data_IF_560180553837
#
_entry.id   IF_560180553837
#
_cell.length_a   1.000
_cell.length_b   1.000
_cell.length_c   1.000
_cell.angle_alpha   90.00
_cell.angle_beta   90.00
_cell.angle_gamma   90.00
#
_symmetry.space_group_name_H-M   'P 1'
#
loop_
_entity.id
_entity.type
_entity.pdbx_description
1 polymer ?
#
# COMPACT_ATOMS: atom_id res chain seq x y z
N UNK A 1 32.25 -16.19 -29.33
CA UNK A 1 32.17 -14.89 -29.07
C UNK A 1 31.22 -14.34 -28.32
N UNK A 2 31.61 -13.45 -27.35
CA UNK A 2 30.75 -12.65 -26.83
C UNK A 2 30.20 -12.07 -27.18
N UNK A 3 28.52 -11.76 -27.47
CA UNK A 3 27.36 -10.56 -27.85
C UNK A 3 26.97 -9.93 -27.02
N UNK A 4 27.90 -9.11 -25.86
CA UNK A 4 27.77 -8.34 -24.85
C UNK A 4 26.75 -6.90 -25.64
N UNK A 5 25.17 -6.84 -26.29
CA UNK A 5 24.78 -5.88 -26.30
C UNK A 5 24.65 -5.19 -25.07
N UNK A 6 25.00 -3.92 -24.77
CA UNK A 6 24.78 -2.52 -23.99
C UNK A 6 23.44 -2.21 -24.03
N UNK A 7 22.44 -2.64 -24.13
CA UNK A 7 21.17 -2.05 -24.61
C UNK A 7 20.50 -0.52 -24.00
N UNK A 8 20.33 0.48 -24.54
CA UNK A 8 20.10 1.63 -23.51
C UNK A 8 18.55 1.45 -23.17
N UNK A 9 18.16 2.17 -22.12
CA UNK A 9 16.66 1.92 -21.56
C UNK A 9 16.29 3.34 -20.54
N UNK A 10 15.25 4.06 -20.77
CA UNK A 10 14.65 4.94 -20.12
C UNK A 10 13.71 5.15 -19.24
N UNK A 11 13.51 5.46 -18.32
CA UNK A 11 12.21 5.36 -17.25
C UNK A 11 11.42 6.68 -17.33
N UNK A 12 9.78 6.27 -17.21
CA UNK A 12 9.00 7.10 -17.82
C UNK A 12 7.55 6.77 -16.35
N UNK A 13 7.12 7.30 -16.14
CA UNK A 13 5.59 7.20 -15.85
C UNK A 13 6.04 6.66 -13.97
N UNK A 14 6.93 6.82 -13.24
CA UNK A 14 6.83 6.66 -12.22
C UNK A 14 7.14 7.92 -11.17
N UNK A 15 6.80 7.44 -9.83
CA UNK A 15 6.69 8.39 -8.39
C UNK A 15 8.14 8.63 -8.09
N UNK A 16 8.50 9.44 -8.05
CA UNK A 16 9.99 10.17 -7.85
C UNK A 16 10.61 8.93 -6.66
N UNK A 17 10.27 8.13 -5.74
CA UNK A 17 10.96 7.28 -5.15
C UNK A 17 10.91 5.89 -5.43
N UNK A 18 10.19 5.74 -6.70
CA UNK A 18 9.88 4.34 -7.54
C UNK A 18 11.38 5.11 -8.55
N UNK A 19 11.54 5.98 -8.98
CA UNK A 19 12.53 6.56 -10.22
C UNK A 19 13.83 6.42 -9.09
N UNK A 20 14.14 6.64 -8.19
CA UNK A 20 15.13 6.94 -7.53
C UNK A 20 15.72 5.50 -7.24
N UNK A 21 14.76 4.31 -7.00
CA UNK A 21 14.89 3.36 -6.99
C UNK A 21 15.45 2.11 -8.05
N UNK A 22 14.89 2.73 -9.10
CA UNK A 22 15.39 1.86 -10.12
C UNK A 22 16.46 2.52 -10.87
N UNK A 23 16.65 3.46 -10.38
CA UNK A 23 18.40 4.01 -10.92
C UNK A 23 19.27 3.93 -10.13
N UNK A 24 19.13 2.61 -9.21
CA UNK A 24 20.17 2.01 -7.87
C UNK A 24 20.18 0.76 -8.53
N UNK A 25 19.03 0.17 -8.88
CA UNK A 25 18.78 -1.26 -9.46
C UNK A 25 19.75 -1.18 -11.13
N UNK A 26 19.26 0.04 -12.01
CA UNK A 26 20.34 -0.36 -13.04
C UNK A 26 21.62 0.56 -13.09
N UNK A 27 22.04 1.35 -11.94
CA UNK A 27 23.57 1.16 -11.67
C UNK A 27 23.80 -0.01 -10.65
N UNK A 28 23.19 -0.70 -10.49
CA UNK A 28 23.79 -1.90 -9.87
C UNK A 28 24.19 -2.93 -11.08
N UNK A 29 25.20 -3.38 -10.49
CA UNK A 29 25.33 -5.21 -11.69
C UNK A 29 24.42 -5.77 -11.98
N UNK A 30 23.08 -5.63 -11.65
CA UNK A 30 21.66 -6.76 -11.58
C UNK A 30 21.11 -6.52 -12.45
N UNK A 31 21.00 -5.32 -13.28
CA UNK A 31 20.48 -4.73 -14.62
C UNK A 31 21.16 -5.59 -15.81
N UNK A 32 21.67 -6.55 -15.77
CA UNK A 32 22.94 -7.14 -17.46
C UNK A 32 21.85 -6.64 -18.73
N UNK A 33 23.02 -6.02 -19.24
CA UNK A 33 23.05 -5.62 -20.77
C UNK A 33 21.98 -4.53 -20.82
N UNK A 34 21.23 -3.82 -19.46
CA UNK A 34 20.81 -2.48 -19.83
C UNK A 34 21.93 -1.58 -18.81
N UNK A 35 21.92 -0.07 -19.82
CA UNK A 35 22.00 1.14 -19.11
C UNK A 35 20.95 2.11 -19.23
N UNK A 36 20.89 2.48 -17.84
CA UNK A 36 20.09 3.71 -17.69
C UNK A 36 20.40 5.05 -18.11
N UNK A 37 19.52 5.57 -18.80
CA UNK A 37 20.04 6.68 -20.10
C UNK A 37 18.39 7.60 -19.69
N UNK A 38 18.77 8.93 -20.14
CA UNK A 38 17.51 9.80 -20.50
C UNK A 38 16.82 8.99 -21.55
N UNK A 39 15.40 9.32 -21.25
CA UNK A 39 14.40 8.39 -22.12
C UNK A 39 14.76 8.54 -23.54
N UNK A 40 14.69 10.04 -24.57
CA UNK A 40 15.15 10.85 -25.29
C UNK A 40 16.63 9.93 -26.12
N UNK A 41 17.32 9.61 -25.87
CA UNK A 41 18.64 9.20 -26.03
C UNK A 41 17.86 7.45 -25.80
N UNK A 42 17.31 6.59 -25.64
CA UNK A 42 17.20 5.31 -25.13
C UNK A 42 16.79 4.26 -26.58
N UNK A 43 16.99 3.13 -26.12
CA UNK A 43 16.25 2.46 -27.53
C UNK A 43 15.34 1.67 -27.18
N UNK A 44 14.77 1.58 -26.03
CA UNK A 44 14.00 0.70 -24.97
C UNK A 44 13.40 1.59 -23.43
N UNK A 45 11.96 1.77 -23.27
CA UNK A 45 11.64 2.13 -22.20
C UNK A 45 10.96 1.38 -21.10
N UNK A 46 11.32 1.47 -20.01
CA UNK A 46 10.37 1.21 -19.02
C UNK A 46 9.26 2.18 -18.40
N UNK A 47 8.36 2.04 -18.75
CA UNK A 47 6.84 2.48 -18.67
C UNK A 47 6.07 2.52 -17.40
N UNK A 48 5.87 3.60 -16.33
CA UNK A 48 5.21 2.81 -15.40
C UNK A 48 3.49 3.67 -15.15
N UNK A 49 2.47 3.11 -14.97
CA UNK A 49 1.08 3.13 -15.31
C UNK A 49 0.88 3.68 -13.66
N UNK A 50 1.17 4.70 -13.00
CA UNK A 50 0.26 4.54 -11.18
C UNK A 50 -0.34 5.77 -11.17
N UNK A 51 0.19 6.89 -12.34
CA UNK A 51 -1.65 7.58 -12.37
C UNK A 51 -2.19 7.96 -13.26
N UNK A 52 -3.43 8.54 -13.56
CA UNK A 52 -4.24 8.79 -14.27
C UNK A 52 -3.91 9.73 -15.08
N UNK A 53 -3.41 10.95 -14.86
CA UNK A 53 -2.62 11.73 -15.16
C UNK A 53 -0.94 11.41 -15.98
N UNK A 54 -0.78 10.48 -15.50
CA UNK A 54 0.91 9.83 -16.36
C UNK A 54 0.26 9.23 -17.13
N UNK A 55 -0.99 8.39 -17.07
CA UNK A 55 -1.35 7.27 -18.01
C UNK A 55 -2.27 7.94 -19.75
N UNK A 56 -2.39 9.05 -19.43
CA UNK A 56 -3.21 9.89 -21.07
C UNK A 56 -1.53 10.23 -21.78
N UNK A 57 -0.44 11.20 -20.71
CA UNK A 57 0.91 11.37 -21.17
C UNK A 57 1.34 10.28 -21.78
N UNK A 58 1.69 9.04 -21.02
CA UNK A 58 2.38 7.68 -21.75
C UNK A 58 1.44 7.58 -22.99
N UNK A 59 0.08 7.45 -22.80
CA UNK A 59 -1.09 6.84 -24.15
C UNK A 59 -0.60 7.20 -25.43
N UNK A 60 -0.54 9.01 -25.24
CA UNK A 60 -0.38 9.83 -25.91
C UNK A 60 1.58 9.20 -27.09
N UNK A 61 2.29 9.09 -26.01
CA UNK A 61 3.18 8.58 -26.55
C UNK A 61 3.54 8.00 -27.13
N UNK A 62 3.11 6.33 -26.30
CA UNK A 62 3.65 5.34 -27.09
C UNK A 62 2.77 4.97 -28.66
N UNK A 63 1.53 5.89 -28.64
CA UNK A 63 0.68 5.81 -30.01
C UNK A 63 2.04 6.35 -31.25
N UNK A 64 2.44 7.61 -30.59
CA UNK A 64 3.64 7.95 -32.12
C UNK A 64 5.65 7.35 -31.70
N UNK A 65 5.44 6.20 -30.77
CA UNK A 65 7.00 6.24 -30.38
C UNK A 65 6.58 4.37 -30.67
N UNK A 66 7.44 3.79 -31.19
CA UNK A 66 7.28 2.32 -31.53
C UNK A 66 8.67 1.41 -31.02
N UNK A 67 9.09 2.40 -30.28
CA UNK A 67 10.29 1.49 -29.14
C UNK A 67 9.72 0.20 -28.73
N UNK A 68 10.62 -0.60 -28.61
CA UNK A 68 10.22 -2.12 -27.54
C UNK A 68 10.22 -1.59 -26.06
N UNK A 69 9.12 -1.79 -25.73
CA UNK A 69 8.83 -1.01 -23.74
C UNK A 69 8.07 -1.85 -22.69
N UNK A 70 8.80 -1.87 -21.34
CA UNK A 70 7.92 -2.80 -20.82
C UNK A 70 7.29 -1.99 -20.06
N UNK A 71 6.41 -2.51 -19.20
CA UNK A 71 5.15 -1.71 -19.30
C UNK A 71 4.73 -1.85 -17.53
N UNK A 72 4.76 -1.69 -16.41
CA UNK A 72 4.56 -1.81 -14.93
C UNK A 72 2.97 -1.48 -14.56
N UNK A 73 2.12 -2.24 -14.58
CA UNK A 73 0.51 -1.98 -15.05
C UNK A 73 0.11 -2.39 -13.36
N UNK A 74 -1.16 -1.88 -12.94
CA UNK A 74 -1.51 -2.45 -11.65
C UNK A 74 -2.67 -3.06 -11.96
N UNK A 75 -3.41 -4.11 -12.01
CA UNK A 75 -4.57 -5.54 -12.19
C UNK A 75 -5.63 -5.17 -13.27
N UNK A 76 -5.64 -3.41 -12.77
CA UNK A 76 -7.23 -2.67 -13.02
C UNK A 76 -7.14 -2.64 -14.98
N UNK A 77 -5.18 -2.12 -14.65
CA UNK A 77 -4.99 -1.56 -16.33
C UNK A 77 -4.20 -2.43 -17.09
N UNK A 78 -4.11 -3.93 -16.99
CA UNK A 78 -3.93 -4.96 -17.32
C UNK A 78 -4.22 -4.64 -19.14
N UNK A 79 -5.52 -4.34 -19.32
CA UNK A 79 -6.55 -4.32 -20.64
C UNK A 79 -5.90 -3.69 -21.69
N UNK A 80 -5.77 -2.01 -21.13
CA UNK A 80 -5.41 -1.23 -22.08
C UNK A 80 -4.37 -0.67 -22.61
N UNK A 81 -2.82 -1.49 -22.30
CA UNK A 81 -1.75 -1.38 -22.59
C UNK A 81 -1.17 -2.29 -23.96
N UNK A 82 -1.11 -1.50 -24.58
CA UNK A 82 -0.83 -2.26 -26.46
C UNK A 82 -0.60 -3.31 -26.27
N UNK A 83 -0.74 -4.21 -27.33
CA UNK A 83 -0.44 -5.68 -27.20
C UNK A 83 1.26 -5.84 -27.90
N UNK A 84 1.77 -4.85 -28.04
CA UNK A 84 3.42 -4.71 -28.24
C UNK A 84 4.47 -4.73 -27.57
N UNK A 85 4.04 -4.16 -26.13
CA UNK A 85 4.86 -4.11 -25.13
C UNK A 85 4.97 -5.37 -23.63
N UNK A 86 5.85 -5.76 -23.10
CA UNK A 86 6.44 -6.54 -22.02
C UNK A 86 5.56 -5.66 -20.75
N UNK A 87 4.80 -6.83 -20.14
CA UNK A 87 3.72 -6.16 -19.08
C UNK A 87 4.36 -6.99 -18.08
N UNK A 88 4.47 -6.26 -16.72
CA UNK A 88 4.56 -6.37 -15.17
C UNK A 88 3.66 -5.82 -14.37
N UNK A 89 2.90 -7.11 -13.79
CA UNK A 89 2.17 -6.84 -12.85
C UNK A 89 2.70 -5.61 -11.66
N UNK A 90 2.44 -4.42 -11.11
CA UNK A 90 2.59 -4.85 -9.53
C UNK A 90 1.80 -5.33 -8.68
N UNK A 91 3.04 -5.65 -7.56
CA UNK A 91 3.99 -5.07 -7.10
C UNK A 91 4.88 -5.59 -7.76
N UNK A 92 5.90 -4.18 -8.04
CA UNK A 92 7.29 -4.64 -8.66
C UNK A 92 7.97 -5.54 -8.29
N UNK A 93 8.40 -6.85 -8.60
CA UNK A 93 9.22 -7.78 -8.19
C UNK A 93 10.85 -7.36 -8.71
N UNK A 94 11.94 -7.91 -8.31
CA UNK A 94 13.31 -8.19 -8.73
C UNK A 94 13.17 -8.94 -9.91
N UNK A 95 12.56 -10.67 -9.89
CA UNK A 95 12.23 -11.61 -10.47
C UNK A 95 11.52 -11.10 -11.92
N UNK A 96 10.39 -10.64 -11.92
CA UNK A 96 9.38 -10.06 -12.26
C UNK A 96 10.70 -9.27 -13.70
N UNK A 97 11.38 -7.93 -12.77
CA UNK A 97 11.72 -6.64 -13.60
C UNK A 97 12.92 -7.79 -14.90
N UNK A 98 13.57 -8.57 -13.63
CA UNK A 98 14.90 -9.26 -14.36
C UNK A 98 14.22 -10.22 -16.23
N UNK A 99 13.17 -11.06 -15.67
CA UNK A 99 12.68 -11.73 -16.81
C UNK A 99 12.31 -10.83 -17.89
N UNK A 100 11.85 -9.58 -17.57
CA UNK A 100 11.25 -8.81 -18.89
C UNK A 100 12.04 -8.20 -19.29
N UNK A 101 13.71 -7.73 -18.56
CA UNK A 101 14.52 -7.38 -19.23
C UNK A 101 15.06 -8.53 -19.74
N UNK A 102 15.13 -9.59 -19.92
CA UNK A 102 15.20 -11.10 -20.67
C UNK A 102 14.80 -11.05 -21.82
N UNK A 103 13.63 -10.88 -21.88
CA UNK A 103 12.28 -10.58 -23.09
C UNK A 103 12.34 -9.45 -23.85
N UNK A 104 13.01 -8.39 -22.73
CA UNK A 104 13.14 -6.97 -24.16
C UNK A 104 14.48 -7.46 -24.57
N UNK A 105 15.45 -7.38 -23.79
CA UNK A 105 17.09 -7.40 -24.82
C UNK A 105 17.02 -8.80 -25.96
N UNK A 106 15.81 -9.85 -25.93
CA UNK A 106 15.59 -10.49 -26.87
C UNK A 106 14.81 -10.39 -28.10
N UNK A 107 13.86 -9.52 -28.21
CA UNK A 107 13.08 -8.64 -28.57
C UNK A 107 14.31 -7.40 -29.39
N UNK A 108 15.15 -6.66 -28.83
CA UNK A 108 16.13 -5.70 -29.52
C UNK A 108 16.60 -6.95 -30.24
N UNK A 109 17.24 -7.35 -30.21
CA UNK A 109 18.18 -8.55 -30.70
C UNK A 109 17.60 -9.17 -32.15
N UNK A 110 16.29 -9.16 -31.57
CA UNK A 110 15.53 -9.97 -33.24
C UNK A 110 14.65 -9.34 -34.30
N UNK A 111 15.39 -7.26 -34.02
CA UNK A 111 14.64 -6.69 -35.04
C UNK A 111 12.72 -6.35 -34.88
N UNK A 112 12.31 -5.54 -36.31
CA UNK A 112 10.84 -5.53 -35.81
C UNK A 112 10.67 -6.49 -37.01
N UNK A 113 9.58 -7.62 -36.39
CA UNK A 113 9.24 -8.78 -36.64
C UNK A 113 7.54 -8.76 -36.67
N UNK A 114 7.10 -8.53 -37.69
CA UNK A 114 5.73 -9.09 -37.82
C UNK A 114 5.18 -10.12 -37.16
N UNK A 115 4.36 -10.31 -36.66
CA UNK A 115 3.75 -11.60 -35.90
C UNK A 115 3.38 -12.79 -36.96
N UNK A 116 3.83 -13.76 -35.98
CA UNK A 116 4.26 -15.36 -36.96
C UNK A 116 4.55 -16.15 -35.85
N UNK A 117 4.03 -17.03 -35.32
CA UNK A 117 3.93 -18.47 -34.72
C UNK A 117 4.79 -18.83 -33.26
N UNK A 118 4.45 -19.18 -32.19
CA UNK A 118 5.29 -19.87 -30.90
C UNK A 118 6.05 -21.10 -31.78
N UNK A 119 7.19 -21.60 -31.34
CA UNK A 119 8.10 -22.17 -31.58
C UNK A 119 8.62 -22.53 -29.97
N UNK A 120 7.96 -23.54 -28.72
CA UNK A 120 9.38 -24.16 -27.68
C UNK A 120 10.38 -24.66 -28.14
N UNK A 121 11.54 -24.31 -27.29
CA UNK A 121 12.37 -25.53 -27.40
C UNK A 121 13.31 -25.50 -25.81
N UNK A 122 13.93 -26.75 -25.77
CA UNK A 122 14.56 -26.66 -24.13
C UNK A 122 16.06 -26.68 -24.48
N UNK A 123 16.51 -26.47 -22.68
CA UNK A 123 17.53 -26.68 -22.17
C UNK A 123 19.03 -26.70 -22.62
N UNK A 124 20.20 -26.56 -21.82
CA UNK A 124 21.01 -26.98 -21.41
C UNK A 124 21.76 -26.21 -20.08
N UNK A 125 21.98 -27.16 -19.24
CA UNK A 125 22.94 -26.66 -17.76
C UNK A 125 24.59 -26.97 -17.93
N UNK A 126 25.23 -26.61 -16.58
CA UNK A 126 25.58 -27.09 -15.67
C UNK A 126 27.52 -26.62 -16.11
N UNK A 127 28.25 -26.32 -15.55
CA UNK A 127 28.44 -26.23 -13.64
C UNK A 127 29.66 -25.42 -13.32
N UNK A 128 29.30 -24.64 -12.07
CA UNK A 128 29.96 -25.19 -10.47
C UNK A 128 31.49 -23.87 -10.16
N UNK A 129 31.06 -24.00 -9.00
CA UNK A 129 31.81 -23.09 -8.24
C UNK A 129 31.96 -21.73 -7.89
N UNK A 130 30.53 -21.20 -8.31
CA UNK A 130 30.15 -19.66 -7.62
C UNK A 130 29.50 -19.55 -6.61
N UNK A 131 28.72 -20.63 -5.82
CA UNK A 131 28.17 -20.87 -4.78
C UNK A 131 28.91 -20.43 -3.32
N UNK A 132 30.11 -21.05 -3.36
CA UNK A 132 31.37 -21.06 -1.99
C UNK A 132 31.53 -19.63 -1.96
N UNK A 133 31.74 -19.09 -2.89
CA UNK A 133 32.57 -17.92 -2.95
C UNK A 133 31.47 -16.73 -2.54
N UNK A 134 30.48 -16.51 -2.54
CA UNK A 134 29.32 -15.74 -2.54
C UNK A 134 28.55 -16.16 -0.70
N UNK A 135 28.58 -16.89 -0.46
CA UNK A 135 27.97 -17.62 0.95
C UNK A 135 29.56 -16.92 2.02
N UNK A 136 30.64 -16.85 1.70
CA UNK A 136 31.50 -16.15 2.48
C UNK A 136 31.53 -15.21 2.49
N UNK A 137 31.29 -14.41 1.35
CA UNK A 137 30.94 -12.65 1.47
C UNK A 137 30.15 -12.64 2.39
N UNK A 138 28.69 -13.22 2.63
CA UNK A 138 28.07 -12.88 3.18
C UNK A 138 27.77 -13.03 4.55
N UNK A 139 28.66 -13.99 5.02
CA UNK A 139 29.06 -14.30 6.45
C UNK A 139 29.41 -13.03 7.31
N UNK A 140 31.01 -12.55 5.46
CA UNK A 140 31.57 -11.43 6.49
C UNK A 140 30.68 -10.51 6.26
N UNK A 141 29.64 -9.98 5.98
CA UNK A 141 28.43 -8.92 6.14
C UNK A 141 27.51 -9.32 7.21
N UNK A 142 27.46 -10.08 7.65
CA UNK A 142 26.71 -9.72 8.91
C UNK A 142 27.05 -10.00 9.60
N UNK A 143 28.11 -10.20 9.50
CA UNK A 143 29.36 -9.81 11.21
C UNK A 143 29.53 -8.11 11.84
N UNK A 144 30.11 -8.26 10.16
CA UNK A 144 30.10 -6.16 9.73
C UNK A 144 29.06 -5.86 10.37
N UNK A 145 27.50 -5.75 10.31
CA UNK A 145 26.46 -5.33 10.42
C UNK A 145 26.03 -5.73 11.82
N UNK A 146 26.53 -6.82 12.86
CA UNK A 146 26.15 -7.05 13.80
C UNK A 146 27.40 -6.24 15.14
N UNK A 147 28.64 -5.65 14.61
CA UNK A 147 29.37 -4.93 14.57
C UNK A 147 29.11 -3.67 14.95
N UNK A 148 28.81 -3.38 13.96
CA UNK A 148 27.82 -1.87 13.46
C UNK A 148 26.49 -1.69 14.91
N UNK A 149 25.62 -2.72 14.72
CA UNK A 149 24.56 -2.92 15.58
C UNK A 149 25.16 -2.92 16.79
N UNK A 150 25.92 -3.38 17.43
CA UNK A 150 26.45 -2.88 18.82
C UNK A 150 27.40 -1.78 18.94
N UNK A 151 28.41 -0.78 18.20
CA UNK A 151 28.21 0.07 18.23
C UNK A 151 27.52 1.17 18.54
N UNK A 152 26.47 1.16 17.74
CA UNK A 152 25.04 2.15 17.52
C UNK A 152 24.33 1.97 18.60
N UNK A 153 24.52 0.41 19.07
CA UNK A 153 23.35 0.87 20.75
C UNK A 153 24.19 1.52 22.32
N UNK A 154 25.74 1.14 21.88
CA UNK A 154 26.69 2.12 22.98
C UNK A 154 26.25 3.48 23.01
N UNK A 155 25.75 4.57 21.83
CA UNK A 155 26.27 5.80 21.70
C UNK A 155 24.70 6.52 21.17
N UNK A 156 23.80 5.78 21.39
CA UNK A 156 22.34 6.68 20.98
C UNK A 156 21.51 6.62 22.24
N UNK A 157 21.59 5.76 23.44
CA UNK A 157 20.83 5.67 24.62
C UNK A 157 21.37 6.90 25.47
N UNK A 158 22.73 7.46 25.37
CA UNK A 158 23.36 8.42 26.29
C UNK A 158 23.14 10.00 25.78
N UNK A 159 23.06 9.98 24.10
CA UNK A 159 22.64 11.28 24.01
C UNK A 159 21.16 11.99 24.03
N UNK A 160 19.98 10.42 23.38
CA UNK A 160 18.66 10.65 23.37
C UNK A 160 18.59 11.83 24.83
N UNK A 161 19.03 11.02 26.08
CA UNK A 161 18.28 11.59 27.11
C UNK A 161 19.04 12.89 27.64
N UNK A 162 19.91 13.59 27.42
CA UNK A 162 20.39 14.70 27.64
C UNK A 162 20.27 15.97 26.76
N UNK A 163 19.62 15.26 25.46
CA UNK A 163 18.96 16.36 24.58
C UNK A 163 17.46 16.71 24.38
N UNK A 164 16.91 15.53 24.96
CA UNK A 164 15.18 15.93 25.72
C UNK A 164 14.61 16.35 26.73
N UNK A 165 16.38 16.67 27.97
CA UNK A 165 16.18 16.88 29.01
C UNK A 165 16.49 18.47 29.11
N UNK A 166 16.91 19.09 27.94
CA UNK A 166 17.24 20.41 27.77
C UNK A 166 16.54 21.41 26.82
N UNK A 167 15.59 21.23 26.05
CA UNK A 167 14.73 21.50 25.21
C UNK A 167 13.78 22.13 25.91
N UNK A 168 13.12 21.34 26.60
CA UNK A 168 11.27 21.67 27.22
C UNK A 168 11.52 21.97 28.49
N UNK A 169 12.07 23.21 29.05
CA UNK A 169 11.75 23.64 30.40
C UNK A 169 11.20 24.45 30.50
N UNK A 170 9.70 24.04 30.44
CA UNK A 170 8.25 24.68 31.20
C UNK A 170 7.54 23.69 32.01
N UNK A 171 7.46 23.87 33.40
CA UNK A 171 7.69 22.74 34.31
C UNK A 171 5.94 22.49 33.96
N UNK A 172 5.86 20.98 34.12
CA UNK A 172 4.04 20.70 33.99
C UNK A 172 3.15 21.00 35.01
N UNK A 173 3.82 21.73 36.08
CA UNK A 173 2.81 22.79 36.64
C UNK A 173 2.32 23.94 36.01
N UNK A 174 2.98 23.90 35.25
CA UNK A 174 2.50 25.60 34.56
C UNK A 174 1.63 25.43 33.55
N UNK A 175 2.15 24.49 32.73
CA UNK A 175 1.10 23.91 31.86
C UNK A 175 -0.31 23.60 31.54
N UNK A 176 -0.56 23.01 33.16
CA UNK A 176 -1.72 22.63 33.53
C UNK A 176 -2.40 23.95 34.47
N UNK A 177 -2.13 24.90 34.51
CA UNK A 177 -2.74 26.08 35.49
C UNK A 177 -3.04 26.85 34.01
N UNK A 178 -2.68 26.85 32.73
CA UNK A 178 -2.49 27.74 31.80
C UNK A 178 -3.77 26.78 31.34
N UNK A 179 -3.88 25.96 30.83
CA UNK A 179 -5.22 25.25 30.80
C UNK A 179 -6.35 25.42 31.32
N UNK A 180 -6.16 25.76 32.63
CA UNK A 180 -7.66 25.31 33.18
C UNK A 180 -7.51 27.02 33.57
N UNK A 181 -7.03 27.75 33.33
CA UNK A 181 -7.27 29.37 33.17
C UNK A 181 -8.01 29.34 31.68
N UNK A 182 -7.78 28.80 31.01
CA UNK A 182 -8.17 29.15 29.20
C UNK A 182 -9.55 28.65 28.96
N UNK A 183 -9.76 27.42 30.25
CA UNK A 183 -11.29 27.06 30.27
C UNK A 183 -12.09 27.52 31.39
N UNK A 184 -11.41 28.70 32.08
CA UNK A 184 -12.15 29.40 32.68
C UNK A 184 -13.02 30.59 32.47
N UNK A 185 -11.82 31.15 31.58
CA UNK A 185 -12.71 31.69 30.53
C UNK A 185 -13.32 31.95 29.38
N UNK A 186 -13.30 30.72 28.97
CA UNK A 186 -14.50 30.41 27.97
C UNK A 186 -15.73 30.36 28.77
N UNK A 187 -15.51 29.22 29.79
CA UNK A 187 -17.18 29.46 30.23
C UNK A 187 -18.15 30.56 30.96
N UNK A 188 -17.03 31.74 31.18
CA UNK A 188 -17.25 33.56 31.52
C UNK A 188 -18.04 34.01 30.18
N UNK A 189 -16.78 33.76 28.77
CA UNK A 189 -17.69 34.21 27.64
C UNK A 189 -18.77 33.37 27.25
N UNK A 190 -19.61 32.12 27.30
CA UNK A 190 -20.20 32.24 27.65
C UNK A 190 -21.67 32.44 28.43
N UNK A 191 -21.61 32.75 29.58
CA UNK A 191 -22.45 32.64 30.45
C UNK A 191 -22.34 35.03 30.40
N UNK A 192 -21.60 35.35 29.27
CA UNK A 192 -22.18 36.57 29.06
C UNK A 192 -23.18 37.13 27.32
N UNK A 193 -23.62 36.03 26.78
CA UNK A 193 -24.82 36.33 25.67
C UNK A 193 -25.93 36.38 26.60
N UNK A 194 -26.79 37.48 26.08
CA UNK A 194 -28.02 37.50 26.63
C UNK A 194 -29.07 36.81 25.91
N UNK A 195 -29.73 36.42 26.58
CA UNK A 195 -30.68 35.27 25.91
C UNK A 195 -31.72 36.48 25.24
N UNK A 196 -32.32 36.37 24.33
CA UNK A 196 -33.71 36.69 23.83
C UNK A 196 -34.73 35.56 23.82
N UNK A 197 -35.89 36.66 25.04
CA UNK A 197 -36.79 34.95 25.08
C UNK A 197 -37.87 35.64 24.41
N UNK A 198 -38.23 34.59 23.54
CA UNK A 198 -39.11 34.59 22.49
C UNK A 198 -40.12 33.11 23.54
N UNK A 199 -41.58 32.87 23.53
CA UNK A 199 -42.48 31.96 24.31
C UNK A 199 -42.69 30.84 23.35
N UNK A 200 -41.96 29.77 23.65
CA UNK A 200 -42.52 28.50 23.29
C UNK A 200 -43.90 27.85 23.79
N UNK A 201 -44.37 27.28 23.23
CA UNK A 201 -45.51 26.06 23.83
C UNK A 201 -44.82 24.64 23.93
N UNK A 202 -45.58 24.48 24.87
CA UNK A 202 -45.09 23.08 25.35
C UNK A 202 -44.17 22.31 24.69
N UNK A 203 -43.13 21.05 25.78
CA UNK A 203 -42.75 20.16 25.12
C UNK A 203 -43.27 18.46 24.31
N UNK A 204 -43.37 18.39 22.91
CA UNK A 204 -43.37 16.60 23.50
C UNK A 204 -41.84 16.33 23.25
N UNK A 205 -41.82 15.58 23.98
CA UNK A 205 -40.60 14.54 24.27
C UNK A 205 -40.22 14.79 22.83
N UNK A 206 -38.73 14.76 22.74
CA UNK A 206 -37.69 14.49 21.65
C UNK A 206 -36.41 13.61 23.04
N UNK A 207 -36.91 12.22 22.46
CA UNK A 207 -35.68 11.75 22.96
C UNK A 207 -34.61 11.75 22.03
N UNK A 208 -33.61 12.47 23.09
CA UNK A 208 -32.36 12.75 23.06
C UNK A 208 -31.28 11.41 22.78
N UNK A 209 -31.51 10.80 21.73
CA UNK A 209 -30.82 9.65 22.02
C UNK A 209 -29.14 10.00 21.67
N UNK A 210 -28.99 9.58 23.35
CA UNK A 210 -27.02 10.18 23.47
C UNK A 210 -26.42 8.73 23.05
N UNK A 211 -25.84 8.98 21.42
CA UNK A 211 -25.55 7.92 20.86
C UNK A 211 -24.37 7.50 22.07
N UNK A 212 -24.27 5.94 21.90
CA UNK A 212 -23.62 5.44 22.72
C UNK A 212 -21.82 5.90 22.78
N UNK A 213 -21.27 5.71 23.74
CA UNK A 213 -19.69 6.04 23.71
C UNK A 213 -19.19 5.06 22.06
N UNK A 214 -18.44 5.73 21.39
CA UNK A 214 -17.65 4.97 20.62
C UNK A 214 -16.97 3.54 21.04
N UNK A 215 -17.12 2.59 20.43
CA UNK A 215 -16.76 1.74 21.16
C UNK A 215 -15.38 1.63 20.82
N UNK A 216 -14.65 2.54 19.64
CA UNK A 216 -13.13 2.93 19.35
C UNK A 216 -12.80 3.86 19.64
N UNK A 217 -11.94 3.50 20.46
CA UNK A 217 -10.84 5.38 21.43
C UNK A 217 -10.95 5.94 19.85
N UNK A 218 -10.56 7.32 20.21
CA UNK A 218 -10.19 8.55 19.07
C UNK A 218 -8.82 8.37 18.48
N UNK A 219 -7.86 7.84 19.14
CA UNK A 219 -7.22 7.72 18.51
C UNK A 219 -6.89 6.43 17.42
N UNK A 220 -7.68 5.14 18.03
CA UNK A 220 -7.48 4.30 17.10
C UNK A 220 -8.60 4.50 15.81
N UNK A 221 -9.94 5.70 15.74
CA UNK A 221 -10.67 6.11 14.67
C UNK A 221 -9.64 6.89 13.93
N UNK A 222 -8.70 7.77 14.49
CA UNK A 222 -7.93 8.28 13.72
C UNK A 222 -6.68 7.77 13.15
N UNK A 223 -6.85 6.39 13.53
CA UNK A 223 -5.32 5.12 12.83
C UNK A 223 -6.16 4.56 11.51
N UNK A 224 -7.60 3.86 11.90
CA UNK A 224 -8.36 3.53 10.64
C UNK A 224 -8.93 4.74 10.02
N UNK A 225 -9.49 5.64 9.92
CA UNK A 225 -10.12 6.44 8.83
C UNK A 225 -9.31 7.67 8.89
N UNK A 226 -7.93 8.35 9.54
CA UNK A 226 -7.66 9.31 9.12
C UNK A 226 -8.12 10.64 10.20
N UNK A 227 -7.73 11.85 9.41
CA UNK A 227 -8.10 13.37 9.86
C UNK A 227 -8.68 14.36 8.80
N UNK A 228 -8.42 13.61 7.27
CA UNK A 228 -9.00 14.21 6.25
C UNK A 228 -10.26 14.79 6.31
N UNK A 229 -10.30 16.13 6.42
CA UNK A 229 -11.62 16.84 5.94
C UNK A 229 -12.61 16.39 4.74
N UNK A 230 -13.64 16.28 4.46
CA UNK A 230 -14.19 16.18 3.18
C UNK A 230 -13.93 17.12 2.00
N UNK A 231 -13.72 16.85 1.13
CA UNK A 231 -13.02 17.25 0.03
C UNK A 231 -14.48 17.62 -0.55
N UNK A 232 -13.57 18.46 -2.07
CA UNK A 232 -14.60 18.45 -3.33
C UNK A 232 -13.88 17.70 -4.20
N UNK A 233 -14.31 16.44 -4.74
CA UNK A 233 -13.68 15.63 -5.52
C UNK A 233 -14.30 16.38 -7.01
N UNK A 234 -14.81 17.18 -7.32
CA UNK A 234 -14.43 17.85 -8.55
C UNK A 234 -13.63 18.56 -8.68
N UNK A 235 -12.97 19.08 -8.12
CA UNK A 235 -11.29 19.93 -7.74
C UNK A 235 -10.30 19.21 -7.96
N UNK A 236 -9.49 19.08 -9.21
CA UNK A 236 -8.10 18.65 -9.02
C UNK A 236 -7.47 18.29 -8.22
N UNK A 237 -7.34 19.41 -7.32
CA UNK A 237 -6.12 19.87 -6.41
C UNK A 237 -6.36 19.21 -4.90
N UNK A 238 -7.97 19.17 -4.68
CA UNK A 238 -8.24 18.42 -3.35
C UNK A 238 -8.77 17.14 -4.04
N UNK A 239 -8.58 16.54 -4.95
CA UNK A 239 -8.69 15.18 -5.29
C UNK A 239 -7.65 14.43 -5.73
N UNK A 240 -6.48 15.26 -5.97
CA UNK A 240 -5.34 14.66 -5.01
C UNK A 240 -5.03 14.55 -4.26
N UNK A 241 -5.52 14.87 -2.72
CA UNK A 241 -5.64 14.33 -1.55
C UNK A 241 -6.13 13.10 -0.72
N UNK A 242 -7.04 12.82 -1.46
CA UNK A 242 -7.99 11.80 -1.27
C UNK A 242 -7.32 10.36 -1.61
N UNK A 243 -6.66 10.57 -2.99
CA UNK A 243 -6.39 9.40 -3.41
C UNK A 243 -4.38 9.23 -3.13
N UNK A 244 -4.04 8.15 -3.13
CA UNK A 244 -2.69 7.84 -3.03
C UNK A 244 -2.35 6.13 -3.48
N UNK A 245 -0.96 6.29 -3.92
CA UNK A 245 -0.70 4.81 -4.16
C UNK A 245 -0.47 4.01 -3.52
N UNK A 246 -0.50 2.38 -3.73
CA UNK A 246 -0.08 1.94 -2.97
C UNK A 246 1.12 1.06 -3.37
N UNK A 247 1.99 1.72 -4.06
CA UNK A 247 2.99 1.44 -4.35
C UNK A 247 4.02 1.18 -3.37
N UNK A 248 4.61 0.01 -3.69
CA UNK A 248 5.58 -0.64 -1.98
C UNK A 248 4.92 -0.48 -0.63
N UNK A 249 3.65 -0.50 -0.62
CA UNK A 249 2.93 -1.11 0.76
C UNK A 249 2.88 -2.57 0.94
N UNK A 250 2.55 -2.85 2.16
CA UNK A 250 2.12 -4.16 2.61
C UNK A 250 1.14 -4.43 2.24
N UNK A 251 0.15 -4.04 1.89
CA UNK A 251 -1.20 -4.49 1.39
C UNK A 251 -1.50 -5.19 0.50
N UNK A 252 -1.11 -4.84 -0.87
CA UNK A 252 -0.73 -5.12 -2.42
C UNK A 252 -0.04 -6.52 -1.69
N UNK A 253 0.84 -6.62 -1.16
CA UNK A 253 1.57 -8.28 -0.97
C UNK A 253 0.92 -9.22 0.53
N UNK A 254 0.14 -8.45 0.73
CA UNK A 254 -0.91 -9.28 1.18
C UNK A 254 -1.88 -10.14 0.88
N UNK A 255 -2.76 -9.15 -0.14
CA UNK A 255 -3.90 -9.55 -1.04
C UNK A 255 -3.27 -10.62 -2.35
N UNK A 256 -1.89 -10.88 -2.90
CA UNK A 256 -0.99 -11.41 -3.17
C UNK A 256 -1.09 -13.06 -2.92
N UNK A 257 -0.45 -12.60 -1.61
CA UNK A 257 -0.29 -13.83 -0.66
C UNK A 257 -1.01 -14.82 -0.61
N UNK A 258 -2.20 -14.24 -0.27
CA UNK A 258 -3.44 -15.07 -0.08
C UNK A 258 -3.77 -15.38 -1.91
N UNK A 259 -3.52 -14.75 -2.65
CA UNK A 259 -4.18 -15.13 -3.73
C UNK A 259 -3.38 -16.00 -4.63
N UNK A 260 -1.94 -16.26 -4.30
CA UNK A 260 -0.68 -17.08 -4.48
C UNK A 260 -1.36 -18.42 -3.94
N UNK A 261 -1.23 -18.05 -2.51
CA UNK A 261 -1.54 -19.57 -1.97
C UNK A 261 -2.80 -20.34 -2.30
N UNK A 262 -3.99 -19.59 -2.72
CA UNK A 262 -5.12 -20.25 -3.11
C UNK A 262 -4.78 -20.89 -4.37
N UNK A 263 -4.27 -20.17 -5.31
CA UNK A 263 -4.11 -20.91 -5.95
C UNK A 263 -3.07 -21.82 -6.58
N UNK A 264 -2.14 -22.19 -5.62
CA UNK A 264 -1.56 -22.78 -5.65
C UNK A 264 -1.32 -24.26 -4.72
N UNK A 265 -2.43 -23.51 -3.48
CA UNK A 265 -3.01 -24.85 -2.20
C UNK A 265 -2.03 -24.57 -1.06
N UNK A 266 -0.22 -24.08 -1.82
CA UNK A 266 0.86 -23.85 -0.98
C UNK A 266 1.19 -22.83 0.45
N UNK A 267 1.54 -22.95 0.96
CA UNK A 267 2.01 -21.95 2.43
C UNK A 267 2.88 -20.88 1.68
N UNK A 268 2.33 -19.65 1.73
CA UNK A 268 2.86 -18.28 1.57
C UNK A 268 3.79 -17.31 2.80
N UNK A 269 5.01 -17.17 2.55
CA UNK A 269 5.34 -16.84 3.54
C UNK A 269 5.81 -15.04 3.02
N UNK A 270 5.40 -13.88 3.50
CA UNK A 270 5.86 -12.58 3.27
C UNK A 270 7.18 -12.58 3.54
N UNK A 271 8.42 -12.80 2.88
CA UNK A 271 9.63 -12.05 3.62
C UNK A 271 10.06 -11.14 3.31
N UNK A 272 10.94 -10.30 4.55
CA UNK A 272 11.33 -8.89 4.44
C UNK A 272 10.28 -8.22 5.31
N UNK A 273 9.78 -8.26 6.47
CA UNK A 273 9.26 -8.04 7.37
C UNK A 273 9.90 -8.73 8.37
N UNK A 274 9.78 -8.01 9.94
CA UNK A 274 10.15 -8.68 11.12
C UNK A 274 9.43 -9.91 11.22
N UNK A 275 9.24 -10.66 12.03
CA UNK A 275 9.23 -12.10 12.66
C UNK A 275 8.28 -12.65 12.28
N UNK A 276 7.19 -13.53 11.40
CA UNK A 276 6.50 -14.54 11.11
C UNK A 276 5.00 -14.09 10.61
N UNK A 277 5.15 -14.30 9.01
CA UNK A 277 3.64 -13.27 8.49
C UNK A 277 3.56 -14.61 7.81
N UNK A 278 2.86 -15.42 7.56
CA UNK A 278 2.88 -16.75 6.75
C UNK A 278 0.94 -17.16 6.56
N UNK A 279 0.66 -17.03 5.04
CA UNK A 279 -0.33 -17.42 4.70
C UNK A 279 -0.76 -19.05 4.53
N UNK A 280 -1.97 -19.52 4.92
CA UNK A 280 -1.81 -21.31 5.31
C UNK A 280 -3.28 -21.11 4.77
N UNK A 281 -2.88 -21.36 3.27
CA UNK A 281 -4.41 -21.84 2.15
C UNK A 281 -5.43 -22.56 2.82
N UNK A 282 -5.09 -23.46 3.89
CA UNK A 282 -6.36 -25.10 3.68
C UNK A 282 -6.84 -24.06 4.85
N UNK A 283 -6.51 -23.60 5.71
CA UNK A 283 -7.70 -23.03 6.92
C UNK A 283 -7.81 -21.79 6.59
N UNK A 284 -7.74 -20.81 5.65
CA UNK A 284 -7.97 -19.15 5.29
C UNK A 284 -7.59 -18.54 6.58
N UNK A 285 -6.35 -18.88 7.01
CA UNK A 285 -5.20 -17.69 8.21
C UNK A 285 -4.12 -17.13 7.68
N UNK A 286 -3.78 -16.31 8.43
CA UNK A 286 -2.26 -16.29 8.21
C UNK A 286 -1.76 -16.58 9.88
N UNK A 287 -0.70 -16.95 10.12
CA UNK A 287 0.30 -17.31 11.44
C UNK A 287 0.98 -15.54 11.35
N UNK A 288 0.11 -15.15 12.21
CA UNK A 288 1.27 -13.66 12.68
C UNK A 288 1.77 -13.62 13.77
N UNK A 289 3.42 -13.41 14.05
CA UNK A 289 3.93 -13.59 14.89
C UNK A 289 4.90 -12.69 15.06
N UNK A 290 3.99 -11.22 14.77
CA UNK A 290 4.11 -9.82 14.85
C UNK A 290 3.00 -8.77 15.88
N UNK A 291 3.86 -8.06 16.82
CA UNK A 291 2.66 -7.32 17.76
C UNK A 291 1.73 -6.06 16.86
N UNK A 292 1.08 -5.73 17.02
CA UNK A 292 -0.05 -4.69 16.67
C UNK A 292 0.67 -3.51 16.49
N UNK A 293 1.50 -3.10 17.38
CA UNK A 293 1.93 -2.09 16.69
C UNK A 293 3.38 -2.09 15.62
N UNK A 294 3.90 -3.07 15.56
CA UNK A 294 4.93 -3.36 14.46
C UNK A 294 3.84 -3.04 13.24
N UNK A 295 2.84 -4.66 13.26
CA UNK A 295 1.88 -4.38 12.04
C UNK A 295 1.46 -3.04 11.96
N UNK A 296 1.20 -1.76 12.70
CA UNK A 296 0.37 -0.30 12.42
C UNK A 296 1.33 -0.18 11.64
N UNK A 297 2.92 -0.28 12.14
CA UNK A 297 3.66 0.77 11.52
C UNK A 297 3.65 0.23 10.18
N UNK A 298 3.68 -1.34 9.86
CA UNK A 298 4.67 -1.76 8.20
C UNK A 298 3.25 -1.41 7.63
N UNK A 299 1.97 -0.71 8.05
CA UNK A 299 1.41 -0.61 7.26
C UNK A 299 1.22 1.16 6.38
N UNK A 300 2.75 1.49 7.12
CA UNK A 300 2.92 2.65 6.65
C UNK A 300 4.14 3.17 6.38
N UNK A 301 5.05 2.12 6.15
CA UNK A 301 6.03 1.90 5.53
C UNK A 301 6.11 1.58 4.04
N UNK A 302 7.13 2.20 3.41
CA UNK A 302 6.77 2.19 1.98
C UNK A 302 8.25 1.38 1.35
N UNK A 303 8.48 -0.02 1.22
CA UNK A 303 9.03 -1.07 0.55
C UNK A 303 9.91 -0.79 -0.27
N UNK A 304 11.21 -0.83 -0.16
CA UNK A 304 11.92 -0.60 -1.50
C UNK A 304 11.76 -2.19 -2.27
N UNK A 305 12.52 -1.99 -3.51
CA UNK A 305 12.71 -2.64 -4.56
C UNK A 305 13.66 -4.25 -3.58
N UNK A 306 13.22 -5.17 -3.97
CA UNK A 306 13.08 -6.54 -2.89
C UNK A 306 13.84 -6.78 -1.60
N UNK A 307 12.98 -5.63 -1.01
CA UNK A 307 12.79 -5.55 0.52
C UNK A 307 11.88 -6.29 1.48
N UNK A 308 10.51 -6.46 0.46
CA UNK A 308 9.73 -7.39 0.58
C UNK A 308 9.53 -8.35 -0.51
N UNK A 309 9.08 -9.92 -0.16
CA UNK A 309 9.12 -10.51 -1.40
C UNK A 309 7.78 -11.67 -0.70
N UNK A 310 7.29 -12.62 -1.46
CA UNK A 310 6.85 -13.73 -1.21
C UNK A 310 7.44 -15.21 -1.55
N UNK A 311 7.60 -15.76 -0.39
CA UNK A 311 8.30 -17.54 -0.46
C UNK A 311 7.27 -18.03 -0.46
N UNK A 312 7.44 -19.32 -1.33
CA UNK A 312 6.60 -21.11 -1.30
C UNK A 312 6.96 -21.44 -0.08
N UNK A 313 6.60 -22.42 0.87
CA UNK A 313 6.89 -22.97 1.58
C UNK A 313 5.55 -24.28 1.74
N UNK A 314 6.84 -25.10 1.70
CA UNK A 314 6.11 -26.35 2.06
C UNK A 314 5.08 -26.73 2.66
N UNK A 315 4.35 -27.59 3.26
CA UNK A 315 3.53 -27.77 4.12
C UNK A 315 4.13 -28.71 5.55
N UNK A 316 5.34 -29.80 4.86
CA UNK A 316 6.12 -30.09 6.02
C UNK A 316 6.66 -29.66 6.62
N UNK A 317 7.20 -28.21 6.44
CA UNK A 317 8.04 -27.24 6.93
C UNK A 317 7.29 -26.93 8.39
N UNK A 318 8.32 -27.06 9.33
CA UNK A 318 7.88 -26.67 10.69
C UNK A 318 7.54 -25.21 10.71
N UNK A 319 6.80 -24.68 11.10
CA UNK A 319 6.01 -23.30 10.91
C UNK A 319 6.38 -23.01 12.58
N UNK A 320 6.38 -21.52 12.07
CA UNK A 320 7.32 -20.92 13.64
C UNK A 320 5.77 -20.24 14.94
N UNK A 321 5.79 -19.96 15.71
CA UNK A 321 5.20 -19.78 16.50
C UNK A 321 4.15 -18.81 16.41
N UNK A 322 3.00 -18.15 16.15
CA UNK A 322 2.37 -16.91 16.22
C UNK A 322 0.88 -16.99 16.31
N UNK A 323 0.14 -16.05 16.62
CA UNK A 323 -1.28 -15.79 16.21
C UNK A 323 -2.12 -16.18 14.87
N UNK A 324 -3.08 -17.02 15.09
CA UNK A 324 -3.68 -17.23 14.06
C UNK A 324 -5.10 -16.15 13.60
N UNK A 325 -4.76 -15.59 13.02
CA UNK A 325 -6.25 -14.43 12.50
C UNK A 325 -6.72 -15.10 11.40
N UNK A 326 -7.77 -14.80 11.21
CA UNK A 326 -8.71 -15.30 9.94
C UNK A 326 -7.69 -14.04 8.93
N UNK A 327 -8.22 -14.64 7.55
CA UNK A 327 -7.20 -13.75 6.38
C UNK A 327 -8.00 -12.57 5.92
N UNK A 328 -9.14 -12.65 5.79
CA UNK A 328 -10.19 -11.45 5.53
C UNK A 328 -9.79 -10.51 6.55
N UNK A 329 -10.50 -11.10 8.14
CA UNK A 329 -10.32 -9.72 9.07
C UNK A 329 -8.77 -8.95 8.80
N UNK A 330 -7.46 -9.58 8.94
CA UNK A 330 -6.26 -9.48 8.40
C UNK A 330 -6.52 -8.23 7.62
N UNK A 331 -6.72 -8.87 6.26
CA UNK A 331 -6.82 -7.95 4.92
C UNK A 331 -7.84 -6.50 5.31
N UNK A 332 -8.38 -6.61 6.21
CA UNK A 332 -9.37 -5.70 6.58
C UNK A 332 -8.95 -4.97 7.45
N UNK A 333 -8.44 -5.24 8.16
CA UNK A 333 -7.52 -3.86 9.63
C UNK A 333 -6.36 -3.56 8.54
N UNK A 334 -5.65 -4.21 8.15
CA UNK A 334 -4.77 -3.95 7.34
C UNK A 334 -4.73 -2.38 6.20
N UNK A 335 -5.95 -3.24 5.12
CA UNK A 335 -6.59 -2.39 4.38
C UNK A 335 -6.81 -0.48 5.49
N UNK A 336 -7.61 -0.56 6.03
CA UNK A 336 -8.35 0.62 7.48
C UNK A 336 -6.56 1.13 7.48
N UNK A 337 -5.56 0.62 8.04
CA UNK A 337 -4.50 1.34 8.56
C UNK A 337 -3.86 1.66 7.27
N UNK A 338 -3.55 1.46 5.59
CA UNK A 338 -3.00 1.81 5.01
C UNK A 338 -3.90 2.59 4.70
N UNK A 339 -4.70 2.68 4.37
CA UNK A 339 -5.97 3.65 3.69
C UNK A 339 -6.24 5.16 4.77
N UNK A 340 -6.62 4.84 5.57
CA UNK A 340 -6.61 6.00 6.46
C UNK A 340 -7.72 7.08 5.85
N UNK A 341 -8.70 6.66 5.15
CA UNK A 341 -10.02 7.76 5.07
C UNK A 341 -9.30 8.40 3.35
N UNK A 342 -8.08 7.57 2.99
CA UNK A 342 -8.29 7.69 1.06
C UNK A 342 -8.71 6.55 0.70
N UNK A 343 -8.20 6.76 -0.79
CA UNK A 343 -8.35 5.81 -1.71
C UNK A 343 -7.47 5.40 -2.17
N UNK A 344 -7.15 4.37 -2.70
CA UNK A 344 -6.05 4.00 -3.53
C UNK A 344 -6.66 4.09 -5.18
N UNK A 345 -5.17 4.46 -5.79
CA UNK A 345 -5.27 5.03 -7.38
C UNK A 345 -6.15 4.03 -8.23
N UNK A 346 -6.01 2.95 -7.89
CA UNK A 346 -6.36 1.74 -8.51
C UNK A 346 -7.80 1.92 -8.20
N UNK A 347 -8.44 2.54 -7.21
CA UNK A 347 -10.19 2.49 -6.89
C UNK A 347 -10.58 3.77 -7.49
N UNK A 348 -11.72 4.03 -7.61
CA UNK A 348 -12.54 5.27 -7.88
C UNK A 348 -13.53 5.41 -6.99
N UNK A 349 -13.77 6.72 -6.33
CA UNK A 349 -14.88 6.90 -5.81
C UNK A 349 -15.94 7.50 -6.31
N UNK A 350 -16.18 7.43 -7.63
CA UNK A 350 -17.58 7.66 -8.29
C UNK A 350 -18.11 6.66 -9.18
N UNK A 351 -17.27 5.16 -9.06
CA UNK A 351 -17.49 4.50 -10.04
C UNK A 351 -18.48 3.67 -8.49
N UNK A 352 -19.94 3.39 -9.15
CA UNK A 352 -20.89 2.85 -8.53
C UNK A 352 -20.83 1.47 -8.14
N UNK A 353 -20.49 1.02 -6.98
CA UNK A 353 -20.96 -0.71 -6.36
C UNK A 353 -22.06 -0.84 -5.67
N UNK A 354 -22.05 -2.25 -5.01
CA UNK A 354 -22.88 -2.89 -4.86
C UNK A 354 -22.69 -4.00 -3.82
N UNK A 355 -22.79 -4.11 -2.86
CA UNK A 355 -21.87 -4.80 -1.48
C UNK A 355 -22.63 -6.24 -1.89
N UNK A 356 -22.36 -7.40 -2.14
CA UNK A 356 -22.93 -8.94 -2.43
C UNK A 356 -23.30 -9.28 -0.86
N UNK A 357 -22.76 -8.98 0.15
CA UNK A 357 -22.99 -9.66 1.52
C UNK A 357 -22.79 -8.37 2.74
N UNK A 358 -23.22 -8.41 3.49
CA UNK A 358 -23.41 -7.55 4.92
C UNK A 358 -21.56 -8.36 5.63
N UNK A 359 -20.56 -7.24 6.15
CA UNK A 359 -19.48 -7.26 6.92
C UNK A 359 -20.22 -8.18 8.47
N UNK A 360 -19.28 -8.88 8.53
CA UNK A 360 -19.37 -9.53 9.67
C UNK A 360 -18.77 -8.65 10.85
N UNK A 361 -19.41 -7.82 11.44
CA UNK A 361 -19.05 -6.48 12.50
C UNK A 361 -18.53 -6.89 13.73
N UNK A 362 -19.14 -8.58 13.78
CA UNK A 362 -18.92 -9.00 15.53
C UNK A 362 -17.19 -9.36 15.29
N UNK A 363 -16.92 -9.99 14.14
CA UNK A 363 -15.41 -9.84 13.52
C UNK A 363 -14.21 -9.32 12.89
N UNK A 364 -15.24 -8.58 12.30
CA UNK A 364 -14.40 -6.85 11.78
C UNK A 364 -14.57 -5.97 12.34
N UNK A 365 -13.73 -5.14 12.21
CA UNK A 365 -13.04 -3.58 12.81
C UNK A 365 -14.31 -2.94 12.39
N UNK A 366 -15.04 -2.37 13.21
CA UNK A 366 -16.41 -1.50 12.90
C UNK A 366 -15.72 -0.60 13.31
N UNK A 367 -15.81 0.73 12.23
CA UNK A 367 -15.68 1.46 12.13
C UNK A 367 -16.67 2.78 12.04
N UNK A 368 -16.70 3.64 12.49
CA UNK A 368 -17.84 4.87 12.75
C UNK A 368 -18.94 4.42 11.68
N UNK A 369 -19.97 4.55 12.04
CA UNK A 369 -21.27 4.32 10.70
C UNK A 369 -20.91 3.45 10.13
N UNK A 370 -19.78 2.30 10.21
CA UNK A 370 -19.98 1.06 9.41
C UNK A 370 -21.30 0.85 9.25
N UNK A 371 -21.59 0.51 10.05
CA UNK A 371 -23.13 -0.95 9.78
C UNK A 371 -24.22 0.44 8.50
N UNK A 372 -24.61 1.48 9.12
CA UNK A 372 -25.15 2.19 8.05
C UNK A 372 -24.50 2.06 6.23
N UNK A 373 -22.99 2.51 6.53
CA UNK A 373 -23.07 2.42 5.09
C UNK A 373 -22.68 1.33 4.87
N UNK A 374 -22.77 -0.16 5.05
CA UNK A 374 -23.09 -1.15 4.65
C UNK A 374 -24.46 -1.57 4.51
N UNK A 375 -25.34 -1.24 5.11
CA UNK A 375 -26.74 -1.42 4.73
C UNK A 375 -27.03 -0.71 3.18
N UNK A 376 -26.87 0.85 3.20
CA UNK A 376 -27.04 1.54 2.29
C UNK A 376 -26.55 0.76 0.92
N UNK A 377 -25.19 0.52 1.12
CA UNK A 377 -24.48 -0.06 -0.08
C UNK A 377 -24.76 -1.62 -0.07
N UNK A 378 -25.31 -2.15 0.49
CA UNK A 378 -26.25 -3.50 0.22
C UNK A 378 -27.42 -3.22 -0.70
N UNK A 379 -28.02 -2.21 -0.13
CA UNK A 379 -29.31 -1.73 -0.82
C UNK A 379 -29.22 -0.88 -2.43
N UNK A 380 -28.32 -0.54 -2.34
CA UNK A 380 -28.22 -0.06 -3.30
C UNK A 380 -27.13 0.72 -4.29
N UNK A 381 -26.75 0.16 -5.72
CA UNK A 381 -25.65 0.22 -6.58
C UNK A 381 -25.14 1.92 -6.31
N UNK A 382 -24.03 1.97 -5.74
CA UNK A 382 -23.76 3.66 -5.73
C UNK A 382 -22.31 3.95 -5.43
N UNK A 383 -21.91 5.00 -5.70
CA UNK A 383 -20.62 5.54 -5.53
C UNK A 383 -20.23 5.69 -3.73
N UNK A 384 -18.73 5.59 -3.79
CA UNK A 384 -17.98 6.14 -2.72
C UNK A 384 -18.66 7.83 -2.34
N UNK A 385 -18.36 8.30 -3.37
CA UNK A 385 -19.30 9.84 -2.82
C UNK A 385 -20.74 9.64 -2.76
N UNK A 386 -21.75 9.10 -3.29
CA UNK A 386 -22.76 9.21 -3.25
C UNK A 386 -23.18 8.81 -1.81
N UNK A 387 -22.57 7.48 -1.38
CA UNK A 387 -22.67 7.27 -0.08
C UNK A 387 -22.73 8.10 0.95
N UNK A 388 -21.63 8.97 0.86
CA UNK A 388 -21.13 9.49 1.94
C UNK A 388 -22.05 10.52 2.19
N UNK A 389 -22.35 11.50 0.35
CA UNK A 389 -23.67 12.66 0.67
C UNK A 389 -24.72 12.41 1.31
N UNK A 390 -25.20 10.97 0.80
CA UNK A 390 -26.89 10.44 1.18
C UNK A 390 -27.12 10.00 2.61
N UNK A 391 -25.61 9.67 3.32
CA UNK A 391 -25.83 9.34 4.53
C UNK A 391 -25.20 10.80 5.76
N UNK A 392 -25.01 11.58 5.13
CA UNK A 392 -24.32 13.29 6.18
C UNK A 392 -23.08 12.63 6.99
N UNK A 393 -22.27 12.01 6.80
CA UNK A 393 -21.34 11.38 7.23
C UNK A 393 -19.90 11.42 6.65
N UNK A 394 -19.11 11.85 7.15
CA UNK A 394 -17.71 12.09 6.84
C UNK A 394 -17.17 11.33 5.96
N UNK A 395 -16.66 11.87 4.23
CA UNK A 395 -16.15 11.18 3.26
C UNK A 395 -15.11 10.46 3.75
N UNK A 396 -14.36 10.22 4.49
CA UNK A 396 -12.94 9.72 5.30
C UNK A 396 -13.79 8.07 5.87
N UNK A 397 -14.58 8.08 6.86
CA UNK A 397 -15.11 6.93 6.75
C UNK A 397 -16.36 5.64 6.19
N UNK A 398 -16.55 6.57 5.13
CA UNK A 398 -17.00 5.76 3.86
C UNK A 398 -15.60 5.40 3.07
N UNK A 399 -15.10 6.39 3.17
CA UNK A 399 -13.32 5.56 1.76
C UNK A 399 -12.80 4.91 2.99
N UNK A 400 -12.36 4.85 4.04
CA UNK A 400 -11.86 3.12 4.67
C UNK A 400 -12.95 2.30 4.88
N UNK A 401 -13.83 2.54 4.86
CA UNK A 401 -14.84 1.27 4.98
C UNK A 401 -14.88 0.59 3.09
N UNK A 402 -15.15 1.46 2.16
CA UNK A 402 -14.46 1.27 0.98
C UNK A 402 -13.23 0.42 0.49
N UNK A 403 -12.46 1.05 1.24
CA UNK A 403 -11.36 0.24 0.70
C UNK A 403 -11.15 -1.27 1.57
N UNK A 404 -11.50 -1.33 2.62
CA UNK A 404 -11.78 -2.46 3.32
C UNK A 404 -12.38 -3.55 2.45
N UNK A 405 -13.91 -3.37 2.49
CA UNK A 405 -14.45 -3.92 1.55
C UNK A 405 -13.90 -4.22 0.20
N UNK A 406 -13.84 -3.19 -0.42
CA UNK A 406 -12.44 -4.29 -1.66
C UNK A 406 -11.72 -4.97 -1.52
N UNK A 407 -10.87 -4.94 -0.29
CA UNK A 407 -9.82 -5.59 -0.15
C UNK A 407 -9.83 -6.98 0.51
N UNK A 408 -11.36 -7.17 0.85
CA UNK A 408 -11.97 -8.85 1.06
C UNK A 408 -13.06 -9.25 0.04
N UNK A 409 -13.02 -8.26 -0.98
CA UNK A 409 -13.82 -8.80 -2.23
C UNK A 409 -15.30 -8.94 -1.96
N UNK A 410 -15.91 -7.59 -1.10
CA UNK A 410 -16.91 -7.96 -0.51
C UNK A 410 -18.15 -7.39 -1.86
N UNK A 411 -17.54 -6.93 -2.96
CA UNK A 411 -18.07 -5.91 -3.68
C UNK A 411 -18.92 -7.10 -4.88
N UNK A 412 -20.20 -6.95 -5.80
CA UNK A 412 -20.45 -7.53 -6.63
C UNK A 412 -19.52 -7.19 -7.79
N UNK A 413 -19.64 -8.50 -8.93
CA UNK A 413 -18.09 -8.44 -9.58
C UNK A 413 -18.21 -7.30 -10.32
#
# INVERSE_FOLDING_TARGET
MPVGGNHSIGIIGFAANEVAMLEIFFKSNKAKGFNLVKPELSDSLLVGFSDNDAREQVEKWLQNDRRPFVAVVDAATSRNVANTGIKISRPLTLIALQEALVQLSARLAAGPVEEGERVVSEVVSAPGNARDAVFAEWEARKQRSSEALSAWKGDSAQREGEALRSRFSLERSELNSLILEAQTELQKQQAKRPVRVEPQPKPAAVVEDEAPPPKLSVEMIQQCCGSLPDVNLDSVTERRRVYFSLDGLLLPWIQRCVRLGDETGKVQQVVGVPGALFYLPGEKVFLVGLDADLLLQLTRTRFGFDEISLQERSAESELPHGRKVASDELMWQLALFTARGRIPDALSAEQPRLLNEMPDFERLLETPHARSIAELWQSQRLSAQSVASMLGVPQRFVFSFFVAADAIGLYCP
#
